data_IF_197373841978
#
_entry.id   IF_197373841978
#
_cell.length_a   1.000
_cell.length_b   1.000
_cell.length_c   1.000
_cell.angle_alpha   90.00
_cell.angle_beta   90.00
_cell.angle_gamma   90.00
#
_symmetry.space_group_name_H-M   'P 1'
#
loop_
_entity.id
_entity.type
_entity.pdbx_description
1 polymer ?
#
# COMPACT_ATOMS: atom_id res chain seq x y z
N UNK A 1 19.82 2.35 -20.76
CA UNK A 1 18.98 2.91 -21.38
C UNK A 1 17.19 2.93 -20.51
N UNK A 2 16.46 3.52 -20.45
CA UNK A 2 14.99 3.59 -19.94
C UNK A 2 14.55 2.05 -20.36
N UNK A 3 13.53 1.52 -20.39
CA UNK A 3 12.87 0.17 -20.80
C UNK A 3 11.74 0.78 -21.81
N UNK A 4 12.04 0.41 -22.68
CA UNK A 4 11.12 0.16 -23.88
C UNK A 4 9.84 0.08 -23.47
N UNK A 5 8.78 0.96 -23.49
CA UNK A 5 7.18 1.35 -22.98
C UNK A 5 6.60 -0.45 -24.15
N UNK A 6 5.89 -1.19 -23.48
CA UNK A 6 4.90 -2.36 -24.45
C UNK A 6 3.70 -1.86 -24.60
N UNK A 7 2.77 -1.30 -23.85
CA UNK A 7 1.32 -0.77 -24.31
C UNK A 7 1.27 0.52 -22.83
N UNK A 8 0.30 1.37 -23.22
CA UNK A 8 -0.58 1.88 -22.11
C UNK A 8 -2.12 1.82 -21.84
N UNK A 9 -2.50 1.63 -20.73
CA UNK A 9 -3.31 0.51 -20.53
C UNK A 9 -4.27 2.09 -19.06
N UNK A 10 -5.59 2.20 -19.24
CA UNK A 10 -6.12 2.82 -18.32
C UNK A 10 -6.87 2.09 -17.29
N UNK A 11 -6.31 0.92 -16.98
CA UNK A 11 -6.81 0.46 -15.79
C UNK A 11 -5.82 -0.94 -15.49
N UNK A 12 -5.71 -0.46 -13.86
CA UNK A 12 -4.96 -1.96 -13.58
C UNK A 12 -5.35 -3.02 -13.77
N UNK A 13 -6.39 -3.91 -13.63
CA UNK A 13 -6.81 -4.91 -13.64
C UNK A 13 -6.40 -5.62 -15.40
N UNK A 14 -6.50 -4.41 -15.88
CA UNK A 14 -6.24 -4.49 -17.34
C UNK A 14 -4.78 -4.32 -17.61
N UNK A 15 -3.51 -4.18 -16.98
CA UNK A 15 -2.35 -4.25 -16.75
C UNK A 15 -1.80 -5.69 -16.36
N UNK A 16 -2.59 -5.84 -15.48
CA UNK A 16 -2.65 -7.41 -15.24
C UNK A 16 -2.69 -8.67 -15.65
N UNK A 17 -3.47 -8.42 -16.09
CA UNK A 17 -4.47 -9.22 -16.97
C UNK A 17 -3.51 -9.71 -18.74
N UNK A 18 -2.88 -8.32 -19.47
CA UNK A 18 -2.02 -8.51 -19.75
C UNK A 18 -1.02 -8.77 -20.05
N UNK A 19 -0.34 -8.91 -18.31
CA UNK A 19 1.10 -9.42 -18.08
C UNK A 19 0.58 -10.87 -17.90
N UNK A 20 -0.44 -11.43 -17.02
CA UNK A 20 -0.67 -12.55 -16.91
C UNK A 20 -0.82 -13.71 -18.21
N UNK A 21 -1.20 -12.87 -19.90
CA UNK A 21 -1.31 -13.52 -20.81
C UNK A 21 0.46 -13.52 -21.82
N UNK A 22 0.95 -13.05 -20.88
CA UNK A 22 2.32 -12.60 -21.48
C UNK A 22 3.11 -11.51 -22.20
N UNK A 23 2.09 -10.37 -21.68
CA UNK A 23 2.48 -9.32 -22.25
C UNK A 23 3.58 -8.25 -21.37
N UNK A 24 5.15 -9.31 -21.18
CA UNK A 24 6.21 -8.51 -20.67
C UNK A 24 5.42 -8.26 -19.18
N UNK A 25 6.44 -7.44 -18.67
CA UNK A 25 6.65 -6.84 -17.15
C UNK A 25 5.49 -5.50 -16.76
N UNK A 26 4.79 -5.77 -15.51
CA UNK A 26 4.13 -4.86 -14.92
C UNK A 26 4.60 -4.43 -14.21
N UNK A 27 4.40 -2.94 -13.44
CA UNK A 27 3.76 -2.51 -11.95
C UNK A 27 2.59 -2.11 -11.84
N UNK A 28 2.44 -3.28 -10.90
CA UNK A 28 1.19 -3.22 -10.59
C UNK A 28 1.20 -3.36 -8.99
N UNK A 29 0.04 -2.39 -7.80
CA UNK A 29 0.06 -2.87 -6.84
C UNK A 29 -0.17 -3.87 -5.99
N UNK A 30 0.49 -4.50 -5.61
CA UNK A 30 0.19 -6.16 -4.74
C UNK A 30 -1.39 -6.13 -4.52
N UNK A 31 -2.02 -5.04 -3.92
CA UNK A 31 -3.52 -5.07 -3.38
C UNK A 31 -4.32 -5.51 -4.33
N UNK A 32 -4.09 -5.00 -5.98
CA UNK A 32 -4.97 -5.37 -7.07
C UNK A 32 -3.92 -7.01 -7.71
N UNK A 33 -2.56 -7.13 -7.38
CA UNK A 33 -2.69 -8.68 -7.63
C UNK A 33 -2.76 -9.56 -7.19
N UNK A 34 -2.91 -9.40 -5.58
CA UNK A 34 -3.11 -10.66 -4.81
C UNK A 34 -4.07 -11.98 -5.26
N UNK A 35 -5.10 -11.61 -5.92
CA UNK A 35 -5.90 -12.72 -6.58
C UNK A 35 -5.07 -13.67 -7.46
N UNK A 36 -4.26 -12.68 -8.61
CA UNK A 36 -3.76 -13.46 -9.91
C UNK A 36 -1.86 -13.75 -9.22
N UNK A 37 -1.49 -13.40 -7.98
CA UNK A 37 -0.56 -14.43 -7.60
C UNK A 37 -1.27 -15.24 -6.84
N UNK A 38 -2.32 -15.41 -5.69
CA UNK A 38 -2.72 -16.32 -5.10
C UNK A 38 -2.85 -17.49 -6.20
N UNK A 39 -3.50 -17.54 -7.41
CA UNK A 39 -3.66 -18.09 -8.43
C UNK A 39 -2.96 -18.75 -8.86
N UNK A 40 -1.18 -18.12 -9.41
CA UNK A 40 -0.07 -18.57 -9.37
C UNK A 40 -0.06 -18.12 -10.94
N UNK A 41 -0.94 -17.15 -11.35
CA UNK A 41 -1.09 -16.43 -12.93
C UNK A 41 0.27 -15.34 -13.10
N UNK A 42 0.49 -14.74 -11.88
CA UNK A 42 1.23 -13.70 -11.50
C UNK A 42 2.46 -14.26 -11.03
N UNK A 43 3.96 -13.68 -10.74
CA UNK A 43 4.81 -13.98 -10.25
C UNK A 43 5.39 -12.43 -9.57
N UNK A 44 5.50 -12.64 -8.33
CA UNK A 44 6.15 -11.01 -7.92
C UNK A 44 8.04 -11.53 -8.65
N UNK A 45 8.49 -10.31 -9.13
CA UNK A 45 9.77 -9.91 -9.41
C UNK A 45 10.73 -8.69 -7.87
N UNK A 46 11.52 -9.20 -7.33
CA UNK A 46 12.06 -8.28 -6.47
C UNK A 46 12.44 -7.53 -7.31
N UNK A 47 12.14 -6.02 -6.69
CA UNK A 47 12.02 -4.72 -7.15
C UNK A 47 14.16 -4.48 -6.68
N UNK A 48 14.79 -4.13 -8.13
CA UNK A 48 15.89 -3.56 -8.14
C UNK A 48 15.67 -2.38 -6.79
N UNK A 49 16.31 -2.14 -5.59
CA UNK A 49 16.84 -1.24 -4.30
C UNK A 49 15.17 -0.99 -3.73
N UNK A 50 15.33 0.83 -2.97
CA UNK A 50 14.01 0.43 -2.19
C UNK A 50 13.07 1.59 -3.02
N UNK A 51 11.89 0.78 -2.76
CA UNK A 51 10.36 1.26 -3.52
C UNK A 51 9.89 1.70 -1.88
N UNK A 52 9.18 2.95 -2.44
CA UNK A 52 8.43 3.67 -1.54
C UNK A 52 7.23 2.91 -1.83
N UNK A 53 6.38 2.56 -0.88
CA UNK A 53 5.00 2.23 -1.32
C UNK A 53 4.13 3.59 -1.17
N UNK A 54 2.71 3.29 -2.08
CA UNK A 54 2.15 4.17 -2.59
C UNK A 54 0.83 3.92 -1.23
N UNK A 55 0.71 5.04 -0.63
CA UNK A 55 -0.25 4.92 0.36
C UNK A 55 -1.74 4.96 0.06
N UNK A 56 -2.13 4.01 0.73
CA UNK A 56 -3.52 3.35 0.92
C UNK A 56 -4.79 4.30 1.29
N UNK A 57 -5.95 5.30 0.85
CA UNK A 57 -6.27 6.38 1.47
C UNK A 57 -8.11 6.15 1.59
N UNK A 58 -8.45 6.27 2.76
CA UNK A 58 -9.73 6.03 2.36
C UNK A 58 -10.54 7.52 2.76
N UNK A 59 -11.64 7.78 1.99
CA UNK A 59 -12.04 8.94 2.31
C UNK A 59 -13.34 8.86 2.23
N UNK A 60 -13.95 9.64 2.90
CA UNK A 60 -15.62 9.90 3.20
C UNK A 60 -16.40 11.19 3.44
N UNK A 61 -17.83 11.20 3.02
CA UNK A 61 -18.05 12.55 3.73
C UNK A 61 -18.02 13.06 4.99
N UNK A 62 -17.95 14.37 5.52
CA UNK A 62 -17.96 14.42 6.38
C UNK A 62 -19.33 14.31 6.92
N UNK A 63 -19.80 14.12 7.94
CA UNK A 63 -21.40 14.33 8.25
C UNK A 63 -21.51 14.75 10.21
N UNK A 64 -22.43 15.44 10.76
CA UNK A 64 -22.92 15.50 11.85
C UNK A 64 -22.41 13.96 13.22
N UNK A 65 -23.29 13.24 12.56
CA UNK A 65 -23.72 11.73 12.81
C UNK A 65 -23.03 11.45 11.70
N UNK A 66 -21.61 9.86 12.11
CA UNK A 66 -21.09 9.09 11.61
C UNK A 66 -21.99 8.16 11.23
N UNK A 67 -22.83 7.55 9.83
CA UNK A 67 -23.51 6.43 10.13
C UNK A 67 -22.68 4.91 10.64
N UNK A 68 -23.84 4.25 11.64
CA UNK A 68 -22.82 3.07 11.99
C UNK A 68 -22.54 2.21 11.16
N UNK A 69 -23.13 1.79 9.77
CA UNK A 69 -22.66 0.94 8.76
C UNK A 69 -21.10 1.64 8.23
N UNK A 70 -21.38 3.06 7.87
CA UNK A 70 -19.79 3.32 7.60
C UNK A 70 -18.68 3.26 8.88
N UNK A 71 -18.61 3.43 9.76
CA UNK A 71 -17.73 3.26 10.93
C UNK A 71 -17.82 1.79 10.96
N UNK A 72 -18.36 1.00 11.37
CA UNK A 72 -18.04 -0.25 10.73
C UNK A 72 -17.51 -0.36 9.48
N UNK A 73 -17.80 -0.28 8.22
CA UNK A 73 -16.90 -0.36 6.98
C UNK A 73 -15.23 0.04 7.21
N UNK A 74 -15.10 1.29 7.94
CA UNK A 74 -13.77 1.66 8.31
C UNK A 74 -13.38 1.14 9.29
N UNK A 75 -13.88 0.56 10.33
CA UNK A 75 -13.08 -0.03 10.99
C UNK A 75 -12.53 -1.65 10.32
N UNK A 76 -13.30 -2.72 9.68
CA UNK A 76 -13.18 -3.44 8.94
C UNK A 76 -12.17 -3.51 8.24
N UNK A 77 -12.40 -2.20 7.34
CA UNK A 77 -11.20 -2.14 6.38
C UNK A 77 -9.97 -1.70 6.43
N UNK A 78 -9.40 -1.18 7.80
CA UNK A 78 -8.61 -0.54 8.79
C UNK A 78 -7.45 -2.55 8.59
N UNK A 79 -8.75 -3.10 9.62
CA UNK A 79 -8.10 -4.52 9.98
C UNK A 79 -7.70 -5.51 9.04
N UNK A 80 -8.36 -5.21 7.55
CA UNK A 80 -7.85 -6.11 6.46
C UNK A 80 -7.25 -5.61 5.30
N UNK A 81 -6.77 -4.06 5.42
CA UNK A 81 -6.03 -3.72 4.47
C UNK A 81 -4.55 -2.82 5.22
N UNK A 82 -4.81 -2.67 6.66
CA UNK A 82 -3.50 -2.53 7.45
C UNK A 82 -2.43 -3.28 6.53
N UNK A 83 -1.20 -2.20 6.52
CA UNK A 83 -0.08 -3.19 5.96
C UNK A 83 0.26 -4.49 7.01
N UNK A 84 0.51 -5.67 6.71
CA UNK A 84 1.60 -6.31 7.12
C UNK A 84 2.24 -5.91 7.87
N UNK A 85 2.34 -5.49 9.30
CA UNK A 85 4.19 -4.55 9.86
C UNK A 85 5.39 -5.44 8.93
N UNK A 86 5.67 -5.15 7.40
CA UNK A 86 6.62 -5.82 7.18
C UNK A 86 8.05 -5.61 7.99
N UNK A 87 8.38 -6.44 8.84
CA UNK A 87 9.32 -6.87 10.21
C UNK A 87 10.49 -6.15 9.65
N UNK A 88 10.29 -4.86 9.70
CA UNK A 88 11.72 -3.94 9.98
C UNK A 88 12.86 -4.50 10.15
N UNK A 89 13.02 -5.28 9.11
CA UNK A 89 14.61 -6.13 9.60
C UNK A 89 15.70 -4.69 9.37
N UNK A 90 16.38 -4.60 10.82
CA UNK A 90 17.23 -4.58 11.03
C UNK A 90 18.07 -2.60 11.24
N UNK A 91 18.48 -2.46 12.24
CA UNK A 91 19.21 -1.03 12.63
C UNK A 91 19.13 0.18 11.61
N UNK A 92 18.60 0.76 12.74
CA UNK A 92 18.72 2.35 13.13
C UNK A 92 18.61 2.41 14.67
N UNK A 93 19.86 2.28 15.61
CA UNK A 93 19.67 2.72 16.71
C UNK A 93 18.87 3.48 17.53
N UNK A 94 18.05 2.37 18.38
CA UNK A 94 17.55 3.06 19.71
C UNK A 94 18.58 4.19 20.56
N UNK A 95 19.06 5.53 19.69
CA UNK A 95 19.63 6.45 20.98
C UNK A 95 18.35 7.11 21.40
N UNK A 96 18.24 6.70 22.61
CA UNK A 96 17.61 7.38 23.81
C UNK A 96 17.79 8.89 23.82
N UNK A 97 16.34 9.58 23.27
CA UNK A 97 16.31 10.80 23.58
C UNK A 97 15.05 10.68 24.39
N UNK A 98 14.70 10.32 25.57
CA UNK A 98 13.94 11.25 26.75
C UNK A 98 14.39 12.83 27.04
N UNK A 99 13.72 13.48 26.11
CA UNK A 99 13.78 14.68 25.92
C UNK A 99 12.44 15.44 25.78
N UNK A 100 11.55 16.05 26.85
CA UNK A 100 10.41 16.37 27.05
C UNK A 100 10.68 17.90 26.12
N UNK A 101 9.57 18.04 24.85
CA UNK A 101 10.14 19.04 24.17
C UNK A 101 8.61 20.14 24.39
N UNK A 102 7.84 20.29 25.43
CA UNK A 102 6.96 20.76 25.86
C UNK A 102 7.33 21.86 27.15
N UNK A 103 7.35 22.65 27.37
CA UNK A 103 7.28 23.34 28.63
C UNK A 103 5.20 23.44 29.04
N UNK A 104 5.55 23.03 30.09
CA UNK A 104 4.09 23.53 30.92
C UNK A 104 3.95 24.20 30.96
N UNK A 105 3.30 25.06 30.57
CA UNK A 105 2.76 26.73 31.08
C UNK A 105 1.31 26.64 31.59
N UNK A 106 1.24 26.27 33.06
CA UNK A 106 0.38 26.74 33.95
C UNK A 106 0.09 27.95 33.70
N UNK A 107 -1.25 28.51 34.16
CA UNK A 107 -1.97 29.89 34.64
C UNK A 107 -2.17 30.66 33.60
#
# INVERSE_FOLDING_TARGET
APPKPLAEVGSIGAIARLVATGGGLGLIPRLAASDALARGELMDLPWPGRMRPAPLTMIWRRRRIQPPALRQLLAAARDTLAPERLDAGSELESADSSKALFPNNSW
#
